data_IF_411991099109
#
_entry.id   IF_411991099109
#
_cell.length_a   1.000
_cell.length_b   1.000
_cell.length_c   1.000
_cell.angle_alpha   90.00
_cell.angle_beta   90.00
_cell.angle_gamma   90.00
#
_symmetry.space_group_name_H-M   'P 1'
#
loop_
_entity.id
_entity.type
_entity.pdbx_description
1 polymer ?
#
# COMPACT_ATOMS: atom_id res chain seq x y z
N UNK A 1 0.38 -43.46 16.95
CA UNK A 1 1.37 -44.03 15.88
C UNK A 1 1.01 -42.58 15.22
N UNK A 2 0.10 -41.97 14.67
CA UNK A 2 0.50 -40.88 13.62
C UNK A 2 1.02 -39.48 13.80
N UNK A 3 1.11 -39.58 15.00
CA UNK A 3 2.07 -38.07 15.65
C UNK A 3 3.39 -38.51 15.19
N UNK A 4 4.21 -39.35 15.28
CA UNK A 4 5.28 -40.02 15.09
C UNK A 4 5.62 -39.76 13.34
N UNK A 5 4.71 -40.36 12.47
CA UNK A 5 4.56 -40.41 11.61
C UNK A 5 4.56 -39.02 10.42
N UNK A 6 3.82 -38.07 11.31
CA UNK A 6 3.99 -36.62 10.79
C UNK A 6 5.20 -35.78 11.31
N UNK A 7 5.62 -36.07 12.75
CA UNK A 7 6.51 -35.59 13.27
C UNK A 7 7.76 -35.88 12.03
N UNK A 8 7.66 -37.04 11.80
CA UNK A 8 9.04 -37.67 10.45
C UNK A 8 9.16 -36.64 9.57
N UNK A 9 8.27 -36.72 8.92
CA UNK A 9 7.61 -35.92 7.29
C UNK A 9 7.90 -34.37 7.69
N UNK A 10 7.65 -33.77 9.02
CA UNK A 10 7.93 -33.02 9.54
C UNK A 10 9.14 -32.16 9.56
N UNK A 11 9.87 -33.14 9.90
CA UNK A 11 11.82 -32.91 9.99
C UNK A 11 11.74 -32.94 8.91
N UNK A 12 11.34 -34.28 8.15
CA UNK A 12 12.31 -34.29 6.22
C UNK A 12 11.99 -33.14 5.46
N UNK A 13 10.32 -32.60 5.38
CA UNK A 13 10.03 -31.80 4.40
C UNK A 13 10.94 -30.21 5.39
N UNK A 14 11.15 -29.89 6.62
CA UNK A 14 11.78 -29.01 7.08
C UNK A 14 13.16 -28.56 6.66
N UNK A 15 14.00 -29.97 7.16
CA UNK A 15 15.15 -30.32 6.36
C UNK A 15 15.73 -29.99 5.08
N UNK A 16 14.74 -30.33 4.26
CA UNK A 16 14.65 -30.45 2.50
C UNK A 16 14.52 -28.48 1.94
N UNK A 17 13.63 -27.91 3.03
CA UNK A 17 13.05 -26.62 2.78
C UNK A 17 14.47 -25.95 2.95
N UNK A 18 15.28 -26.58 4.33
CA UNK A 18 16.24 -25.48 5.09
C UNK A 18 17.93 -25.77 3.99
N UNK A 19 17.49 -27.09 3.22
CA UNK A 19 19.22 -27.10 2.54
C UNK A 19 18.69 -26.28 1.44
N UNK A 20 17.82 -25.99 1.10
CA UNK A 20 17.96 -24.99 -0.34
C UNK A 20 17.97 -24.02 -0.11
N UNK A 21 19.29 -23.48 0.10
CA UNK A 21 20.01 -22.56 0.94
C UNK A 21 19.50 -21.19 -0.34
N UNK A 22 18.78 -21.74 -1.96
CA UNK A 22 18.53 -20.40 -2.74
C UNK A 22 17.16 -20.30 -2.88
N UNK A 23 16.62 -20.94 -2.05
CA UNK A 23 14.72 -20.82 -1.93
C UNK A 23 14.80 -20.37 -0.57
N UNK A 24 15.42 -20.58 0.58
CA UNK A 24 15.47 -19.72 1.97
C UNK A 24 16.25 -18.53 1.98
N UNK A 25 17.31 -18.22 0.61
CA UNK A 25 17.87 -16.84 0.65
C UNK A 25 16.95 -16.07 -0.26
N UNK A 26 16.10 -16.57 -1.09
CA UNK A 26 14.76 -15.09 -1.66
C UNK A 26 13.66 -15.74 -1.29
N UNK A 27 13.44 -16.30 0.00
CA UNK A 27 11.91 -16.19 0.81
C UNK A 27 12.60 -15.59 1.93
N UNK A 28 13.49 -15.37 2.01
CA UNK A 28 13.87 -14.49 3.36
C UNK A 28 14.43 -12.52 2.99
N UNK A 29 15.61 -13.05 2.16
CA UNK A 29 16.14 -11.39 1.81
C UNK A 29 14.95 -10.76 0.70
N UNK A 30 14.59 -11.82 -0.47
CA UNK A 30 13.69 -10.55 -1.47
C UNK A 30 12.21 -10.04 -0.76
N UNK A 31 11.79 -10.55 0.06
CA UNK A 31 10.43 -9.94 0.34
C UNK A 31 10.95 -8.78 1.32
N UNK A 32 12.21 -8.57 2.53
CA UNK A 32 12.71 -7.84 3.04
C UNK A 32 13.72 -6.23 2.21
N UNK A 33 14.01 -6.83 1.39
CA UNK A 33 14.56 -5.82 0.35
C UNK A 33 13.72 -5.15 -0.42
N UNK A 34 12.80 -5.83 -1.19
CA UNK A 34 11.57 -5.51 -2.14
C UNK A 34 11.02 -4.57 -1.02
N UNK A 35 10.47 -4.86 0.30
CA UNK A 35 9.45 -4.06 1.14
C UNK A 35 10.64 -2.72 1.23
N UNK A 36 11.84 -2.71 1.93
CA UNK A 36 12.71 -1.39 1.91
C UNK A 36 12.55 -0.16 0.39
N UNK A 37 13.08 -1.26 -0.46
CA UNK A 37 12.43 -0.61 -2.03
C UNK A 37 11.76 0.62 -1.90
N UNK A 38 10.25 -0.53 -2.07
CA UNK A 38 9.11 0.67 -2.34
C UNK A 38 8.40 1.21 -1.23
N UNK A 39 9.28 0.44 0.17
CA UNK A 39 8.92 1.72 0.93
C UNK A 39 9.31 3.52 0.50
N UNK A 40 10.71 3.28 0.25
CA UNK A 40 11.21 4.26 -0.10
C UNK A 40 10.54 5.01 -1.35
N UNK A 41 10.64 3.84 -2.40
CA UNK A 41 9.99 4.43 -3.57
C UNK A 41 9.08 4.96 -4.00
N UNK A 42 7.71 4.44 -3.07
CA UNK A 42 6.20 4.41 -2.97
C UNK A 42 6.34 5.71 -2.14
N UNK A 43 7.46 6.31 -1.07
CA UNK A 43 7.19 7.63 0.07
C UNK A 43 6.89 8.83 -0.99
N UNK A 44 5.72 9.44 -1.51
CA UNK A 44 5.63 10.32 -2.85
C UNK A 44 5.35 11.51 -1.47
N UNK A 45 6.35 11.83 -1.49
CA UNK A 45 6.22 13.80 -0.65
C UNK A 45 6.14 14.65 -1.81
N UNK A 46 4.91 15.13 -1.82
CA UNK A 46 4.18 15.66 -3.03
C UNK A 46 4.69 17.43 -2.10
N UNK A 47 5.85 17.29 -1.75
CA UNK A 47 6.13 18.63 -0.83
C UNK A 47 7.29 19.59 -1.02
N UNK A 48 7.39 19.66 -2.77
CA UNK A 48 8.19 20.89 -3.61
C UNK A 48 7.72 20.82 -5.12
N UNK A 49 6.50 21.21 -5.08
CA UNK A 49 5.91 21.79 -6.55
C UNK A 49 5.97 22.95 -7.37
N UNK A 50 6.90 22.75 -7.93
CA UNK A 50 8.01 23.71 -8.90
C UNK A 50 6.85 24.87 -10.00
N UNK A 51 6.81 26.23 -8.79
CA UNK A 51 5.59 27.57 -9.48
C UNK A 51 6.32 27.98 -10.24
N UNK A 52 5.51 28.75 -11.35
CA UNK A 52 6.01 29.73 -11.90
C UNK A 52 5.59 30.79 -12.40
N UNK A 53 5.57 31.74 -11.82
CA UNK A 53 4.70 32.95 -10.95
C UNK A 53 4.55 34.26 -12.14
N UNK A 54 3.43 34.59 -12.67
CA UNK A 54 3.00 35.97 -13.29
C UNK A 54 2.50 36.82 -12.93
N UNK A 55 3.22 37.95 -12.37
CA UNK A 55 2.78 38.97 -11.06
C UNK A 55 2.93 40.23 -12.11
N UNK A 56 1.48 40.60 -12.23
CA UNK A 56 0.92 41.78 -13.52
C UNK A 56 0.73 42.79 -12.34
N UNK A 57 0.93 43.00 -11.14
CA UNK A 57 0.25 44.03 -10.19
C UNK A 57 1.49 44.33 -9.26
N UNK A 58 2.69 43.77 -9.31
CA UNK A 58 4.18 44.03 -8.84
C UNK A 58 3.82 44.95 -7.37
N UNK A 59 2.42 44.67 -7.07
CA UNK A 59 2.40 45.32 -5.63
C UNK A 59 2.77 44.82 -4.09
N UNK A 60 2.34 45.17 -2.85
CA UNK A 60 2.71 44.63 -1.60
C UNK A 60 2.02 43.78 -1.33
N UNK A 61 0.17 43.44 -2.03
CA UNK A 61 -0.52 42.27 -1.64
C UNK A 61 -0.06 41.23 -2.27
N UNK A 62 0.62 41.83 -4.02
CA UNK A 62 0.46 40.53 -4.29
C UNK A 62 1.64 39.61 -4.00
N UNK A 63 2.73 40.10 -3.71
CA UNK A 63 4.22 39.52 -3.02
C UNK A 63 3.57 38.85 -1.71
N UNK A 64 2.91 39.70 -0.74
CA UNK A 64 2.33 38.73 0.37
C UNK A 64 1.19 37.45 0.27
N UNK A 65 0.86 37.47 -1.03
CA UNK A 65 0.03 36.46 -1.65
C UNK A 65 0.96 35.05 -1.99
N UNK A 66 1.93 35.52 -2.86
CA UNK A 66 3.15 35.24 -3.43
C UNK A 66 3.90 34.44 -2.29
N UNK A 67 4.29 35.14 -1.52
CA UNK A 67 4.75 34.46 -0.19
C UNK A 67 3.97 33.83 0.43
N UNK A 68 2.54 33.49 0.83
CA UNK A 68 1.66 32.50 1.63
C UNK A 68 1.92 30.97 0.73
N UNK A 69 2.67 31.16 -0.56
CA UNK A 69 2.24 29.90 -1.04
C UNK A 69 3.49 29.13 -0.85
N UNK A 70 5.10 30.25 -0.60
CA UNK A 70 6.14 29.62 -0.50
C UNK A 70 6.95 29.23 0.88
N UNK A 71 6.12 30.42 1.81
CA UNK A 71 6.40 29.75 3.30
C UNK A 71 6.46 28.39 3.70
N UNK A 72 5.38 27.56 3.41
CA UNK A 72 5.06 25.79 3.69
C UNK A 72 6.42 25.49 3.14
N UNK A 73 6.98 25.81 2.30
CA UNK A 73 7.75 24.84 1.45
C UNK A 73 7.09 24.18 0.49
N UNK A 74 6.00 23.93 0.12
CA UNK A 74 5.14 22.93 -0.74
C UNK A 74 5.32 22.98 -2.19
N UNK A 75 4.73 24.73 -2.62
CA UNK A 75 5.55 25.57 -3.51
C UNK A 75 6.97 26.04 -3.73
N UNK A 76 7.73 25.70 -4.64
CA UNK A 76 8.69 26.48 -4.74
C UNK A 76 8.86 27.29 -6.10
N UNK A 77 9.28 28.66 -5.80
CA UNK A 77 8.98 29.20 -7.03
C UNK A 77 10.55 29.31 -7.54
N UNK A 78 10.24 28.30 -8.82
CA UNK A 78 11.15 28.37 -10.00
C UNK A 78 11.64 29.41 -10.74
N UNK A 79 10.75 29.87 -11.25
CA UNK A 79 10.76 30.59 -12.56
C UNK A 79 9.80 32.01 -11.95
N UNK A 80 9.91 33.28 -12.86
CA UNK A 80 8.45 34.53 -12.73
C UNK A 80 8.68 33.99 -14.61
N UNK A 81 7.45 34.44 -14.79
CA UNK A 81 6.91 34.29 -16.19
C UNK A 81 6.69 36.11 -16.50
N UNK A 82 6.91 36.46 -17.73
CA UNK A 82 6.24 37.80 -18.06
C UNK A 82 4.74 37.75 -19.12
N UNK A 83 4.49 36.61 -19.62
CA UNK A 83 3.45 36.42 -19.95
C UNK A 83 2.68 34.91 -19.91
N UNK A 84 1.31 35.09 -19.84
CA UNK A 84 0.27 34.26 -19.66
C UNK A 84 1.03 32.90 -20.68
N UNK A 85 1.33 33.31 -22.01
CA UNK A 85 1.36 32.08 -22.71
C UNK A 85 2.62 31.05 -22.81
N UNK A 86 3.80 32.14 -21.99
CA UNK A 86 5.10 31.54 -21.69
C UNK A 86 4.82 30.64 -20.24
N UNK A 87 3.84 31.11 -19.15
CA UNK A 87 3.52 30.46 -18.10
C UNK A 87 2.84 29.14 -18.38
N UNK A 88 2.08 29.19 -19.62
CA UNK A 88 1.30 28.10 -19.63
C UNK A 88 2.11 26.74 -20.58
N UNK A 89 3.28 27.50 -21.45
CA UNK A 89 4.02 26.60 -22.16
C UNK A 89 4.71 25.83 -21.45
N UNK A 90 5.17 26.68 -20.34
CA UNK A 90 6.25 26.45 -19.06
C UNK A 90 5.47 25.01 -18.55
N UNK A 91 4.42 24.96 -18.02
CA UNK A 91 3.57 23.87 -17.37
C UNK A 91 3.39 22.69 -18.59
N UNK A 92 3.43 23.38 -19.83
CA UNK A 92 2.79 22.00 -20.63
C UNK A 92 4.34 21.23 -21.46
N UNK A 93 5.10 22.13 -21.18
CA UNK A 93 6.38 21.59 -21.12
C UNK A 93 7.13 20.32 -19.41
N UNK A 94 6.47 20.81 -18.45
CA UNK A 94 6.77 20.15 -17.64
C UNK A 94 8.02 21.01 -16.88
N UNK A 95 8.51 22.35 -16.82
CA UNK A 95 9.38 22.75 -16.81
C UNK A 95 9.20 23.45 -15.17
N UNK A 96 7.68 23.26 -15.24
CA UNK A 96 6.92 23.60 -13.68
C UNK A 96 5.88 22.99 -13.56
N UNK A 97 5.27 22.30 -12.31
CA UNK A 97 4.11 21.27 -12.08
C UNK A 97 3.08 22.77 -11.44
N UNK A 98 2.98 23.91 -11.65
CA UNK A 98 1.87 24.66 -11.23
C UNK A 98 2.37 26.31 -11.86
N UNK A 99 1.45 26.64 -11.97
CA UNK A 99 1.65 28.31 -12.82
C UNK A 99 0.87 28.70 -12.08
N UNK A 100 0.96 30.52 -11.03
CA UNK A 100 -0.01 31.27 -10.53
C UNK A 100 0.50 32.57 -11.48
N UNK A 101 -1.24 33.30 -11.97
CA UNK A 101 -1.76 34.36 -12.45
C UNK A 101 -1.62 35.62 -11.97
N UNK A 102 -1.24 36.38 -11.65
CA UNK A 102 -2.07 37.70 -10.58
C UNK A 102 -2.18 38.83 -11.38
N UNK A 103 -3.48 39.31 -11.53
CA UNK A 103 -3.53 40.13 -12.86
C UNK A 103 -2.71 41.68 -12.20
N UNK A 104 -3.24 42.55 -13.69
CA UNK A 104 -2.48 43.89 -12.57
C UNK A 104 -3.45 44.68 -11.67
N UNK A 105 -4.64 44.55 -11.77
CA UNK A 105 -5.64 45.25 -11.09
C UNK A 105 -6.01 44.72 -9.33
N UNK A 106 -5.55 43.39 -9.49
CA UNK A 106 -5.65 42.72 -7.99
C UNK A 106 -5.39 43.41 -7.09
N UNK A 107 -4.39 44.46 -6.29
CA UNK A 107 -4.69 44.76 -5.23
C UNK A 107 -5.75 45.95 -4.91
N UNK A 108 -5.64 46.84 -6.45
CA UNK A 108 -6.82 47.71 -6.58
C UNK A 108 -7.96 46.75 -6.24
N UNK A 109 -8.86 45.97 -6.56
CA UNK A 109 -9.97 44.86 -7.15
C UNK A 109 -10.17 44.80 -5.47
N UNK A 110 -9.11 44.67 -4.89
CA UNK A 110 -9.17 43.54 -3.57
C UNK A 110 -9.88 44.97 -2.89
N UNK A 111 -9.09 45.86 -2.97
CA UNK A 111 -9.16 47.12 -1.78
C UNK A 111 -10.84 47.87 -2.06
N UNK A 112 -10.73 47.69 -3.25
CA UNK A 112 -12.20 49.16 -3.63
C UNK A 112 -13.03 48.10 -4.06
N UNK A 113 -13.54 47.09 -4.21
CA UNK A 113 -14.17 46.48 -4.77
C UNK A 113 -14.38 45.00 -3.87
N UNK A 114 -13.69 44.82 -2.99
CA UNK A 114 -13.45 43.51 -1.86
C UNK A 114 -13.13 41.84 -2.64
N UNK A 115 -13.00 42.39 -3.84
CA UNK A 115 -13.12 40.94 -4.82
C UNK A 115 -12.02 41.16 -6.00
N UNK A 116 -10.92 40.30 -6.08
CA UNK A 116 -9.82 39.75 -7.31
C UNK A 116 -10.10 38.28 -7.67
N UNK A 117 -9.89 38.23 -8.96
CA UNK A 117 -9.81 36.62 -9.42
C UNK A 117 -8.55 36.34 -9.70
N UNK A 118 -7.62 35.70 -9.54
CA UNK A 118 -6.19 35.44 -9.61
C UNK A 118 -6.46 33.55 -10.26
N UNK A 119 -5.77 33.79 -11.50
CA UNK A 119 -5.70 32.95 -12.07
C UNK A 119 -4.57 30.98 -11.95
N UNK A 120 -4.81 29.95 -12.04
CA UNK A 120 -4.18 28.94 -11.48
C UNK A 120 -3.56 28.03 -12.71
N UNK A 121 -3.04 27.43 -13.63
CA UNK A 121 -3.01 26.45 -14.09
C UNK A 121 -1.49 24.91 -13.64
N UNK A 122 -2.12 24.31 -13.86
CA UNK A 122 -1.55 23.10 -12.81
C UNK A 122 -1.17 21.95 -14.23
N UNK A 123 -0.14 21.41 -13.91
CA UNK A 123 -0.37 19.90 -14.57
C UNK A 123 -1.24 19.22 -14.23
N UNK A 124 -2.03 18.83 -15.07
CA UNK A 124 -3.02 17.86 -14.79
C UNK A 124 -2.49 16.38 -15.00
N UNK A 125 -1.62 15.89 -15.67
CA UNK A 125 -1.07 14.22 -15.88
C UNK A 125 -0.86 13.87 -14.90
N UNK A 126 -0.67 14.12 -13.81
CA UNK A 126 -0.95 12.85 -12.55
C UNK A 126 -1.84 13.79 -11.46
N UNK A 127 -3.16 12.85 -11.92
CA UNK A 127 -4.27 13.23 -11.25
C UNK A 127 -4.41 12.89 -9.62
N UNK A 128 -3.32 12.39 -9.22
CA UNK A 128 -3.27 12.32 -7.79
C UNK A 128 -2.16 13.96 -7.32
N UNK A 129 -0.81 14.13 -7.89
CA UNK A 129 -0.30 15.24 -7.48
C UNK A 129 -1.54 16.75 -7.44
N UNK A 130 -1.82 16.74 -9.16
CA UNK A 130 -2.71 17.90 -9.56
C UNK A 130 -3.52 18.03 -8.66
N UNK A 131 -4.71 17.27 -7.79
CA UNK A 131 -5.84 17.40 -6.80
C UNK A 131 -5.22 17.49 -5.50
N UNK A 132 -3.74 17.14 -5.28
CA UNK A 132 -3.45 17.83 -4.51
C UNK A 132 -2.85 18.93 -4.19
N UNK A 133 -2.54 19.52 -5.31
CA UNK A 133 -1.73 20.67 -5.42
C UNK A 133 -3.34 21.32 -5.56
N UNK A 134 -4.25 21.52 -6.30
CA UNK A 134 -5.77 22.07 -6.35
C UNK A 134 -5.94 22.42 -4.62
N UNK A 135 -6.11 21.51 -4.12
CA UNK A 135 -6.55 21.15 -2.85
C UNK A 135 -5.44 22.24 -1.75
N UNK A 136 -4.07 22.33 -1.63
CA UNK A 136 -3.14 23.51 -1.45
C UNK A 136 -3.29 24.46 -1.69
N UNK A 137 -3.80 24.85 -3.22
CA UNK A 137 -3.91 26.24 -3.60
C UNK A 137 -5.53 26.94 -2.81
N UNK A 138 -6.35 25.83 -3.14
CA UNK A 138 -7.68 26.48 -1.94
C UNK A 138 -7.43 26.53 -0.44
N UNK A 139 -6.64 25.85 0.15
CA UNK A 139 -5.87 26.20 1.89
C UNK A 139 -5.73 26.98 1.44
N UNK A 140 -4.13 27.44 0.96
CA UNK A 140 -4.01 28.40 1.19
C UNK A 140 -4.39 30.21 0.77
N UNK A 141 -4.85 30.09 -0.19
CA UNK A 141 -5.83 30.87 -0.77
C UNK A 141 -7.05 31.31 0.49
N UNK A 142 -7.67 30.47 1.34
CA UNK A 142 -8.26 30.73 2.35
C UNK A 142 -7.90 31.56 3.61
N UNK A 143 -6.70 30.70 3.54
CA UNK A 143 -5.73 31.37 4.60
C UNK A 143 -5.25 32.96 4.69
N UNK A 144 -4.90 33.43 3.33
CA UNK A 144 -4.74 34.53 2.84
C UNK A 144 -6.02 35.46 3.14
N UNK A 145 -7.43 35.03 2.44
CA UNK A 145 -8.60 35.56 2.65
C UNK A 145 -8.66 35.82 4.14
N UNK A 146 -8.39 34.85 4.82
CA UNK A 146 -8.76 35.59 6.45
C UNK A 146 -7.80 36.44 6.83
N UNK A 147 -6.45 36.49 6.97
CA UNK A 147 -5.62 37.28 7.29
C UNK A 147 -6.13 38.87 6.68
N UNK A 148 -6.48 38.50 5.07
CA UNK A 148 -6.68 40.07 4.66
C UNK A 148 -8.10 40.67 5.52
N UNK A 149 -9.21 39.90 5.71
CA UNK A 149 -10.39 40.11 6.57
C UNK A 149 -9.83 40.56 8.03
N UNK A 150 -8.61 40.11 9.07
CA UNK A 150 -8.61 40.43 10.06
C UNK A 150 -7.31 41.65 9.81
N UNK A 151 -6.65 42.30 8.52
CA UNK A 151 -5.56 43.40 8.28
C UNK A 151 -6.60 44.79 8.27
N UNK A 152 -7.82 44.55 6.87
CA UNK A 152 -8.01 45.59 6.35
C UNK A 152 -9.89 45.87 6.45
N UNK A 153 -10.41 45.10 7.25
CA UNK A 153 -11.70 45.31 7.87
C UNK A 153 -11.81 46.01 9.28
N UNK A 154 -11.84 46.94 9.13
CA UNK A 154 -12.41 47.68 10.59
C UNK A 154 -13.58 47.10 10.85
N UNK A 155 -14.25 46.07 11.70
CA UNK A 155 -15.14 45.85 12.10
C UNK A 155 -15.06 45.50 13.38
N UNK A 156 -15.81 46.94 14.09
CA UNK A 156 -15.54 47.47 15.78
C UNK A 156 -16.31 46.16 16.27
N UNK A 157 -16.11 45.25 15.88
CA UNK A 157 -16.51 43.56 16.84
C UNK A 157 -15.65 42.69 16.48
N UNK A 158 -15.14 42.06 17.53
CA UNK A 158 -14.42 40.92 17.80
C UNK A 158 -14.65 39.59 16.76
N UNK A 159 -14.23 39.66 15.34
CA UNK A 159 -14.65 39.24 14.21
C UNK A 159 -13.91 37.81 14.47
N UNK A 160 -14.55 37.10 15.60
CA UNK A 160 -14.10 35.68 15.38
C UNK A 160 -14.74 34.91 14.47
N UNK A 161 -14.14 34.14 13.67
CA UNK A 161 -14.76 33.42 12.56
C UNK A 161 -14.83 32.24 13.50
N UNK A 162 -16.64 32.05 13.60
CA UNK A 162 -17.29 31.43 14.46
C UNK A 162 -17.12 29.77 14.28
N UNK A 163 -16.28 29.57 13.33
CA UNK A 163 -15.38 28.35 13.10
C UNK A 163 -14.62 28.07 12.58
N UNK A 164 -13.77 27.91 13.12
CA UNK A 164 -12.41 27.19 12.35
C UNK A 164 -12.14 25.88 12.70
N UNK A 165 -11.82 24.88 11.52
CA UNK A 165 -11.64 23.57 11.74
C UNK A 165 -10.55 23.19 12.56
N UNK A 166 -9.79 22.70 13.68
CA UNK A 166 -9.46 21.83 14.37
C UNK A 166 -8.93 20.55 13.80
N UNK A 167 -8.14 20.05 12.58
CA UNK A 167 -7.67 19.41 12.07
C UNK A 167 -6.71 18.45 12.76
N UNK A 168 -6.73 17.20 13.08
CA UNK A 168 -6.07 16.55 14.16
C UNK A 168 -6.06 14.96 13.02
N UNK A 169 -4.72 14.32 13.23
CA UNK A 169 -4.54 13.47 12.51
C UNK A 169 -4.11 12.32 13.33
N UNK A 170 -5.05 11.21 13.92
CA UNK A 170 -5.16 10.64 14.98
C UNK A 170 -4.14 9.16 14.49
N UNK A 171 -4.00 9.09 13.57
CA UNK A 171 -3.31 7.60 13.38
C UNK A 171 -2.00 7.84 12.68
N UNK A 172 -1.80 8.86 11.72
CA UNK A 172 -0.49 9.54 11.56
C UNK A 172 -0.28 11.35 11.37
N UNK A 173 0.12 10.85 12.74
CA UNK A 173 0.50 12.62 12.52
C UNK A 173 1.50 13.01 11.70
N UNK A 174 2.23 12.36 11.30
CA UNK A 174 3.78 12.87 10.54
C UNK A 174 3.31 12.35 8.93
N UNK A 175 2.42 12.43 8.91
CA UNK A 175 1.33 12.31 6.84
C UNK A 175 2.37 11.21 6.42
N UNK A 176 2.90 10.24 7.31
CA UNK A 176 4.23 9.60 6.24
C UNK A 176 3.54 8.37 5.44
N UNK A 177 3.14 8.43 3.80
CA UNK A 177 2.85 7.64 2.78
C UNK A 177 3.62 6.33 3.50
N UNK A 178 4.57 6.11 3.76
CA UNK A 178 5.13 4.50 4.29
C UNK A 178 4.31 4.09 5.44
N UNK A 179 3.62 4.63 6.02
CA UNK A 179 2.56 3.91 6.75
C UNK A 179 1.23 3.11 6.18
N UNK A 180 0.92 3.74 5.00
CA UNK A 180 0.15 2.98 4.15
C UNK A 180 0.74 2.13 3.39
N UNK A 181 1.80 2.49 2.67
CA UNK A 181 2.69 1.70 1.43
C UNK A 181 3.50 0.11 2.21
N UNK A 182 4.34 0.11 3.29
CA UNK A 182 4.79 -0.47 3.60
C UNK A 182 4.32 -2.39 3.89
N UNK A 183 2.84 -2.16 4.81
CA UNK A 183 2.13 -2.70 5.07
C UNK A 183 1.37 -3.36 4.13
N UNK A 184 1.12 -2.59 2.91
CA UNK A 184 0.67 -3.09 1.48
C UNK A 184 1.82 -3.65 0.66
N UNK A 185 2.94 -3.73 1.15
CA UNK A 185 3.64 -3.95 0.40
C UNK A 185 4.34 -5.32 1.05
N UNK A 186 4.27 -5.83 2.32
CA UNK A 186 4.62 -6.47 3.16
C UNK A 186 3.19 -7.53 2.67
N UNK A 187 2.18 -6.97 2.50
CA UNK A 187 1.05 -8.30 2.24
C UNK A 187 1.40 -8.99 0.95
N UNK A 188 1.20 -7.84 -0.10
CA UNK A 188 1.50 -8.36 -1.61
C UNK A 188 2.67 -9.36 -1.84
N UNK A 189 4.25 -9.02 -1.43
CA UNK A 189 4.85 -10.08 -1.66
C UNK A 189 4.73 -11.32 -0.57
N UNK A 190 4.25 -11.39 0.55
CA UNK A 190 4.59 -12.35 1.02
C UNK A 190 3.45 -13.38 0.74
N UNK A 191 2.27 -12.77 0.09
CA UNK A 191 1.24 -13.43 -0.96
C UNK A 191 2.19 -13.72 -2.21
N UNK A 192 2.92 -13.38 -3.23
CA UNK A 192 3.53 -13.95 -3.68
C UNK A 192 4.68 -15.11 -3.13
N UNK A 193 5.50 -14.93 -2.75
CA UNK A 193 6.67 -16.30 -1.58
C UNK A 193 5.62 -17.18 -1.42
N UNK A 194 4.34 -17.07 -0.59
CA UNK A 194 3.88 -18.38 0.10
C UNK A 194 3.28 -18.94 -1.31
N UNK A 195 2.31 -18.30 -2.76
CA UNK A 195 2.33 -19.33 -3.64
C UNK A 195 3.45 -19.25 -4.39
N UNK A 196 4.43 -18.76 -4.62
CA UNK A 196 5.42 -19.61 -5.49
C UNK A 196 6.76 -20.76 -4.34
N UNK A 197 6.90 -20.50 -3.32
CA UNK A 197 7.68 -21.56 -2.40
C UNK A 197 6.71 -22.76 -2.38
N UNK A 198 5.23 -22.62 -2.09
CA UNK A 198 4.33 -23.85 -2.21
C UNK A 198 4.64 -24.44 -3.75
N UNK A 199 3.97 -23.77 -4.81
CA UNK A 199 3.93 -24.48 -5.61
C UNK A 199 5.10 -25.00 -6.64
N UNK A 200 6.57 -24.12 -6.62
CA UNK A 200 7.50 -24.63 -6.85
C UNK A 200 8.30 -25.62 -6.43
N UNK A 201 7.87 -26.17 -5.46
CA UNK A 201 8.30 -26.96 -4.25
C UNK A 201 7.38 -28.57 -4.87
N UNK A 202 6.33 -28.51 -4.59
CA UNK A 202 5.35 -29.76 -5.23
C UNK A 202 5.63 -29.46 -6.49
N UNK A 203 5.60 -28.61 -7.85
CA UNK A 203 6.18 -29.17 -9.02
C UNK A 203 7.61 -29.68 -9.24
N UNK A 204 8.14 -29.24 -8.28
CA UNK A 204 9.89 -30.16 -8.12
C UNK A 204 9.75 -31.69 -7.80
N UNK A 205 8.68 -31.64 -6.97
CA UNK A 205 8.79 -33.36 -6.18
C UNK A 205 8.00 -33.97 -7.04
N UNK A 206 6.86 -33.47 -8.27
CA UNK A 206 6.56 -34.15 -9.03
C UNK A 206 7.21 -34.20 -9.97
N UNK A 207 8.28 -33.57 -10.88
CA UNK A 207 9.19 -33.49 -11.87
C UNK A 207 10.31 -34.63 -11.43
N UNK A 208 10.82 -34.88 -9.98
CA UNK A 208 11.90 -35.55 -9.11
C UNK A 208 10.85 -37.18 -8.66
N UNK A 209 10.38 -37.81 -9.48
CA UNK A 209 9.40 -38.76 -8.55
C UNK A 209 8.84 -38.98 -7.46
N UNK A 210 9.35 -37.97 -6.70
CA UNK A 210 8.92 -38.08 -5.40
C UNK A 210 7.69 -37.86 -4.21
N UNK A 211 6.85 -37.37 -5.69
CA UNK A 211 5.46 -37.24 -5.48
C UNK A 211 5.01 -38.77 -5.31
N UNK A 212 5.19 -39.34 -6.18
CA UNK A 212 4.88 -40.65 -6.41
C UNK A 212 5.14 -41.96 -5.06
N UNK A 213 6.22 -41.81 -5.20
CA UNK A 213 6.99 -42.65 -3.95
C UNK A 213 6.15 -41.99 -2.56
N UNK A 214 5.85 -40.56 -2.00
CA UNK A 214 5.32 -40.59 -1.01
C UNK A 214 3.70 -40.99 -0.60
N UNK A 215 3.00 -40.98 -1.80
CA UNK A 215 1.80 -41.05 -2.11
C UNK A 215 1.57 -42.85 -2.27
N UNK A 216 2.55 -43.57 -2.09
CA UNK A 216 2.79 -45.05 -1.94
C UNK A 216 3.16 -45.45 -0.07
N UNK A 217 3.44 -44.40 0.43
CA UNK A 217 3.33 -44.41 1.78
C UNK A 217 1.85 -44.66 2.85
N UNK A 218 2.13 -45.69 3.57
CA UNK A 218 0.83 -45.72 4.65
C UNK A 218 0.97 -44.79 5.41
N UNK A 219 0.95 -43.43 4.94
CA UNK A 219 0.65 -42.15 5.37
C UNK A 219 -0.82 -41.43 5.39
N UNK A 220 -1.89 -41.03 5.71
CA UNK A 220 -3.05 -40.06 5.88
C UNK A 220 -2.54 -38.87 4.49
N UNK A 221 -3.11 -39.05 3.83
CA UNK A 221 -3.46 -37.51 2.69
C UNK A 221 -3.39 -35.70 3.71
N UNK A 222 -3.92 -36.14 4.49
CA UNK A 222 -3.99 -35.05 5.04
C UNK A 222 -2.69 -34.56 6.18
N UNK A 223 -2.13 -35.80 6.81
CA UNK A 223 -0.62 -36.00 7.75
C UNK A 223 0.22 -34.80 6.31
N UNK A 224 0.34 -35.79 5.19
CA UNK A 224 1.27 -35.48 3.76
C UNK A 224 1.19 -33.92 3.81
N UNK A 225 -0.47 -33.09 3.47
CA UNK A 225 -0.47 -31.88 3.00
C UNK A 225 0.03 -31.25 4.75
N UNK A 226 -0.40 -31.44 5.81
CA UNK A 226 -0.24 -30.57 7.07
C UNK A 226 1.64 -30.72 7.19
N UNK A 227 2.40 -31.52 6.60
CA UNK A 227 3.73 -31.77 6.60
C UNK A 227 4.49 -30.81 5.32
N UNK A 228 3.68 -30.36 4.14
CA UNK A 228 3.96 -29.69 3.35
C UNK A 228 3.66 -27.83 3.63
N UNK A 229 2.89 -27.79 4.11
CA UNK A 229 2.18 -26.29 4.34
C UNK A 229 3.31 -26.28 5.70
N UNK A 230 3.65 -26.92 7.38
CA UNK A 230 4.42 -26.32 8.31
C UNK A 230 5.38 -25.75 7.71
N UNK A 231 6.56 -26.36 7.34
CA UNK A 231 7.45 -26.11 7.28
C UNK A 231 7.59 -24.79 6.32
N UNK A 232 6.81 -24.07 4.98
CA UNK A 232 7.02 -23.41 4.48
C UNK A 232 6.25 -21.73 5.39
N UNK A 233 5.23 -22.38 6.03
CA UNK A 233 4.65 -21.42 6.59
C UNK A 233 6.03 -20.83 8.04
N UNK A 234 6.48 -21.50 8.61
CA UNK A 234 6.90 -21.46 9.56
C UNK A 234 8.27 -20.73 8.79
N UNK A 235 8.53 -21.13 7.94
CA UNK A 235 9.93 -20.16 7.33
C UNK A 235 9.23 -18.56 7.06
N UNK A 236 7.91 -18.45 6.56
CA UNK A 236 7.37 -17.34 6.23
C UNK A 236 6.66 -16.53 7.27
N UNK A 237 6.65 -17.09 8.35
CA UNK A 237 6.13 -16.48 9.60
C UNK A 237 7.68 -16.03 10.43
N UNK A 238 8.66 -16.45 9.89
CA UNK A 238 9.68 -15.99 10.42
C UNK A 238 10.55 -14.92 9.36
N UNK A 239 10.31 -14.62 7.74
CA UNK A 239 10.66 -13.73 6.90
C UNK A 239 9.23 -12.71 7.79
N UNK A 240 8.28 -12.43 7.83
CA UNK A 240 7.50 -11.92 8.35
C UNK A 240 7.55 -10.91 9.47
N UNK A 241 7.81 -11.18 10.27
CA UNK A 241 8.65 -10.99 11.68
C UNK A 241 9.76 -10.40 11.59
N UNK A 242 10.76 -10.82 10.33
CA UNK A 242 11.57 -9.85 9.82
C UNK A 242 11.73 -8.17 9.56
N UNK A 243 10.12 -8.61 8.63
CA UNK A 243 9.50 -7.23 7.61
C UNK A 243 8.78 -6.80 9.01
N UNK A 244 8.15 -6.96 9.89
CA UNK A 244 7.41 -5.99 10.99
C UNK A 244 9.10 -5.59 11.85
N UNK A 245 9.94 -6.10 11.88
CA UNK A 245 10.89 -5.65 13.01
C UNK A 245 11.49 -4.46 12.02
N UNK A 246 12.02 -4.27 10.74
CA UNK A 246 12.62 -3.54 9.45
C UNK A 246 11.67 -2.90 9.47
N UNK A 247 10.30 -3.11 9.22
CA UNK A 247 9.07 -1.84 9.23
C UNK A 247 8.80 -1.43 10.25
N UNK A 248 8.88 -1.65 11.42
CA UNK A 248 9.50 -0.90 13.10
C UNK A 248 10.60 0.32 12.73
N UNK A 249 11.74 -0.66 12.48
CA UNK A 249 12.80 0.22 12.51
C UNK A 249 13.39 1.43 11.74
N UNK A 250 12.64 1.33 10.19
CA UNK A 250 13.84 2.05 9.41
C UNK A 250 12.18 2.71 8.98
N UNK A 251 10.84 2.19 9.19
CA UNK A 251 9.98 3.23 8.65
C UNK A 251 9.10 3.52 9.89
N UNK A 252 9.84 3.29 11.14
CA UNK A 252 9.06 3.88 12.13
C UNK A 252 7.22 3.77 12.34
N UNK A 253 6.74 2.26 11.24
CA UNK A 253 5.77 1.78 11.48
C UNK A 253 4.94 2.02 13.15
N UNK A 254 4.16 2.00 13.93
CA UNK A 254 3.81 1.77 15.39
C UNK A 254 2.65 0.56 15.16
N UNK A 255 3.17 0.00 16.36
CA UNK A 255 2.70 -1.07 16.81
C UNK A 255 1.68 -1.66 18.01
N UNK A 256 0.27 -1.01 17.61
CA UNK A 256 -0.46 -0.14 18.70
C UNK A 256 -1.48 -1.17 19.16
N UNK A 257 -1.75 -2.59 18.38
CA UNK A 257 -2.76 -3.21 18.60
C UNK A 257 -1.79 -4.79 19.57
N UNK A 258 -2.77 -5.53 19.50
CA UNK A 258 -2.34 -7.25 19.93
C UNK A 258 -1.34 -8.17 18.92
N UNK A 259 -0.06 -8.31 19.37
CA UNK A 259 0.98 -8.17 17.95
C UNK A 259 0.43 -10.19 18.01
N UNK A 260 -0.68 -10.87 18.97
CA UNK A 260 -0.68 -11.82 18.77
C UNK A 260 -1.96 -12.11 18.05
N UNK A 261 -2.60 -10.93 18.56
CA UNK A 261 -3.67 -11.45 16.71
C UNK A 261 -3.37 -11.58 15.44
N UNK A 262 -2.16 -10.23 15.70
CA UNK A 262 -1.38 -9.84 14.25
C UNK A 262 -0.76 -10.86 13.59
N UNK A 263 0.00 -12.07 14.58
CA UNK A 263 0.51 -12.94 14.15
C UNK A 263 -0.30 -14.41 13.93
N UNK A 264 -1.46 -14.64 14.43
CA UNK A 264 -2.45 -15.59 14.12
C UNK A 264 -3.17 -14.87 12.49
N UNK A 265 -3.55 -14.10 12.60
CA UNK A 265 -4.30 -13.73 10.77
C UNK A 265 -2.78 -13.51 10.08
N UNK A 266 -1.92 -13.23 10.25
CA UNK A 266 -0.64 -13.34 9.46
C UNK A 266 -0.32 -14.82 8.79
N UNK A 267 -0.46 -15.51 9.81
CA UNK A 267 -0.56 -17.09 10.16
C UNK A 267 -1.72 -17.80 8.62
N UNK A 268 -2.79 -17.25 9.40
CA UNK A 268 -3.46 -17.72 8.25
C UNK A 268 -3.67 -17.33 7.11
N UNK A 269 -2.70 -16.15 6.94
CA UNK A 269 -2.83 -15.64 5.34
C UNK A 269 -1.78 -15.91 5.03
N UNK A 270 -0.58 -16.49 5.40
CA UNK A 270 0.31 -17.23 4.90
C UNK A 270 0.19 -18.42 4.21
N UNK A 271 -1.03 -19.34 5.00
CA UNK A 271 -1.35 -20.56 5.17
C UNK A 271 -2.50 -20.21 3.42
N UNK A 272 -3.11 -19.26 3.23
CA UNK A 272 -4.01 -19.50 2.26
C UNK A 272 -3.63 -19.44 0.99
N UNK A 273 -2.07 -18.22 0.90
CA UNK A 273 -1.11 -18.18 0.10
C UNK A 273 -0.88 -19.83 -1.01
N UNK A 274 -0.20 -20.43 0.80
CA UNK A 274 0.42 -22.06 0.41
C UNK A 274 -0.62 -22.40 -0.20
N UNK A 275 -1.80 -22.70 0.16
CA UNK A 275 -2.86 -23.51 -0.37
C UNK A 275 -3.45 -23.04 -1.82
N UNK A 276 -3.27 -21.66 -2.12
CA UNK A 276 -3.38 -21.24 -4.12
C UNK A 276 -1.89 -22.29 -4.32
N UNK A 277 -0.61 -21.98 -3.99
CA UNK A 277 0.16 -22.33 -4.81
C UNK A 277 0.39 -23.41 -4.91
N UNK A 278 -0.35 -24.79 -3.69
CA UNK A 278 -0.75 -26.07 -4.14
C UNK A 278 -1.58 -26.01 -4.81
N UNK A 279 -2.87 -25.45 -4.87
CA UNK A 279 -3.22 -25.47 -6.17
C UNK A 279 -3.21 -25.43 -7.60
N UNK A 280 -2.03 -24.73 -7.91
CA UNK A 280 -1.71 -24.15 -9.38
C UNK A 280 -0.70 -25.34 -9.10
N UNK A 281 0.23 -25.72 -8.30
CA UNK A 281 1.25 -26.83 -8.58
C UNK A 281 0.25 -28.38 -9.18
N UNK A 282 -1.01 -28.40 -9.14
CA UNK A 282 -1.51 -29.45 -9.52
C UNK A 282 -1.93 -29.23 -11.23
N UNK A 283 -1.58 -27.73 -11.70
CA UNK A 283 -2.04 -27.39 -13.08
C UNK A 283 -0.78 -27.64 -14.43
N UNK A 284 0.46 -27.16 -13.11
CA UNK A 284 1.44 -26.93 -13.58
C UNK A 284 2.23 -28.18 -13.92
N UNK A 285 2.92 -28.10 -15.62
CA UNK A 285 4.14 -29.27 -15.59
C UNK A 285 5.21 -29.13 -15.68
N UNK A 286 5.67 -27.48 -14.83
CA UNK A 286 7.12 -27.62 -14.66
C UNK A 286 7.33 -26.13 -14.59
N UNK A 287 8.75 -26.15 -13.75
CA UNK A 287 8.57 -24.73 -12.78
C UNK A 287 8.10 -23.70 -13.09
N UNK A 288 8.45 -23.47 -14.38
CA UNK A 288 8.98 -22.44 -15.23
C UNK A 288 7.57 -21.46 -15.40
N UNK A 289 6.57 -22.65 -15.82
CA UNK A 289 5.20 -22.53 -15.93
C UNK A 289 4.84 -21.76 -14.86
N UNK A 290 4.89 -22.51 -13.68
CA UNK A 290 4.59 -22.32 -12.19
C UNK A 290 4.47 -20.96 -11.92
N UNK A 291 6.01 -20.48 -11.55
CA UNK A 291 6.25 -19.35 -11.17
C UNK A 291 5.33 -18.13 -12.53
N UNK A 292 5.62 -18.62 -13.97
CA UNK A 292 4.49 -17.14 -14.40
C UNK A 292 3.07 -17.27 -13.99
N UNK A 293 2.66 -18.49 -13.76
CA UNK A 293 1.11 -18.99 -13.60
C UNK A 293 1.17 -17.67 -11.90
N UNK A 294 2.11 -17.97 -11.19
CA UNK A 294 1.99 -17.28 -9.54
C UNK A 294 1.74 -15.91 -9.94
N UNK A 295 3.34 -15.67 -10.84
CA UNK A 295 3.35 -13.98 -11.15
C UNK A 295 1.84 -13.60 -11.57
N UNK A 296 1.40 -14.09 -12.81
CA UNK A 296 0.67 -13.74 -13.11
C UNK A 296 -1.08 -12.85 -12.22
N UNK A 297 -0.80 -14.16 -11.31
CA UNK A 297 -2.33 -14.57 -10.81
C UNK A 297 -1.83 -13.40 -9.60
N UNK A 298 -0.90 -13.50 -9.15
CA UNK A 298 -0.27 -11.95 -7.68
C UNK A 298 -0.38 -10.46 -8.41
N UNK A 299 -0.34 -10.30 -8.98
CA UNK A 299 -0.95 -9.02 -10.15
C UNK A 299 -1.96 -8.63 -9.79
N UNK A 300 -2.87 -9.26 -10.13
CA UNK A 300 -4.77 -8.59 -10.01
C UNK A 300 -4.44 -8.84 -8.48
N UNK A 301 -4.34 -9.79 -7.61
CA UNK A 301 -4.16 -9.77 -5.83
C UNK A 301 -3.91 -8.37 -5.45
N UNK A 302 -2.59 -8.08 -6.06
CA UNK A 302 -2.43 -6.93 -5.65
C UNK A 302 -2.84 -5.44 -5.45
N UNK A 303 -3.40 -5.29 -7.16
CA UNK A 303 -3.99 -4.50 -7.56
C UNK A 303 -5.49 -4.14 -6.59
N UNK A 304 -5.96 -5.12 -6.53
CA UNK A 304 -7.25 -5.56 -6.02
C UNK A 304 -7.42 -5.51 -4.55
N UNK A 305 -6.34 -5.52 -4.06
CA UNK A 305 -6.10 -6.16 -2.58
C UNK A 305 -6.01 -4.99 -1.57
N UNK A 306 -5.74 -3.82 -2.17
CA UNK A 306 -5.84 -2.22 -1.62
C UNK A 306 -4.45 -2.15 -0.91
N UNK A 307 -3.18 -2.34 -1.25
CA UNK A 307 -1.82 -2.75 -1.11
C UNK A 307 -0.88 -1.27 -1.54
N UNK A 308 -1.61 -0.67 -2.63
CA UNK A 308 -0.56 0.14 -3.48
C UNK A 308 -1.79 1.34 -3.37
N UNK A 309 -3.25 1.05 -3.79
CA UNK A 309 -3.89 1.97 -3.66
C UNK A 309 -5.52 2.42 -2.44
N UNK A 310 -6.00 2.98 -2.18
CA UNK A 310 -7.58 2.68 -1.46
C UNK A 310 -8.23 2.17 -2.33
N UNK A 311 -8.91 0.92 -2.15
CA UNK A 311 -10.00 0.43 -2.36
C UNK A 311 -11.85 1.10 -2.32
N UNK A 312 -11.10 1.87 -1.33
CA UNK A 312 -12.53 3.42 -1.25
C UNK A 312 -12.81 4.19 -2.50
N UNK A 313 -11.23 4.29 -2.91
CA UNK A 313 -11.29 5.08 -4.48
C UNK A 313 -11.72 4.51 -6.04
N UNK A 314 -11.85 2.78 -5.34
CA UNK A 314 -12.36 2.25 -6.60
C UNK A 314 -13.59 2.32 -7.32
N UNK A 315 -13.98 2.29 -8.27
CA UNK A 315 -15.56 2.01 -8.90
C UNK A 315 -15.79 1.05 -8.28
N UNK A 316 -17.68 1.05 -7.83
CA UNK A 316 -18.33 -0.12 -7.22
C UNK A 316 -18.18 -1.62 -7.52
N UNK A 317 -17.88 -1.59 -8.90
CA UNK A 317 -17.67 -3.02 -9.33
C UNK A 317 -15.96 -3.52 -8.83
N UNK A 318 -15.15 -2.70 -9.12
CA UNK A 318 -14.04 -3.46 -8.67
C UNK A 318 -13.80 -3.59 -6.94
N UNK A 319 -15.00 -2.29 -6.39
CA UNK A 319 -14.65 -2.98 -4.76
C UNK A 319 -15.81 -4.22 -4.46
N UNK A 320 -16.49 -4.66 -4.98
CA UNK A 320 -16.82 -5.64 -4.70
C UNK A 320 -15.63 -7.09 -5.08
N UNK A 321 -15.51 -6.85 -6.37
CA UNK A 321 -14.14 -7.79 -6.86
C UNK A 321 -13.03 -7.89 -5.53
N UNK A 322 -12.53 -6.90 -5.27
CA UNK A 322 -11.76 -7.06 -4.14
C UNK A 322 -11.84 -7.20 -2.88
N UNK A 323 -13.04 -7.62 -2.52
CA UNK A 323 -13.68 -8.31 -1.28
C UNK A 323 -13.64 -9.45 -1.37
N UNK A 324 -13.59 -10.03 -2.98
CA UNK A 324 -13.51 -11.92 -3.33
C UNK A 324 -11.89 -11.91 -2.90
N UNK A 325 -11.05 -10.87 -2.26
CA UNK A 325 -9.31 -11.24 -2.54
C UNK A 325 -8.87 -11.42 -1.05
N UNK A 326 -7.89 -12.07 -0.91
CA UNK A 326 -7.80 -12.65 0.46
C UNK A 326 -6.97 -11.23 1.41
N UNK A 327 -5.78 -10.66 0.38
CA UNK A 327 -5.09 -9.73 0.81
C UNK A 327 -5.83 -8.55 1.57
N UNK A 328 -6.98 -8.09 0.40
CA UNK A 328 -8.08 -7.30 0.70
C UNK A 328 -8.63 -7.43 2.29
N UNK A 329 -9.11 -8.68 2.84
CA UNK A 329 -9.24 -8.63 4.26
C UNK A 329 -7.86 -8.80 5.13
N UNK A 330 -6.88 -9.54 4.52
CA UNK A 330 -5.68 -9.34 5.68
C UNK A 330 -5.27 -7.91 5.85
N UNK A 331 -5.02 -6.92 4.90
CA UNK A 331 -4.56 -5.58 4.90
C UNK A 331 -5.25 -4.57 5.80
N UNK A 332 -6.85 -4.52 5.75
CA UNK A 332 -7.57 -4.14 6.39
C UNK A 332 -7.37 -4.58 7.85
N UNK A 333 -6.95 -5.93 8.70
CA UNK A 333 -6.74 -6.14 9.76
C UNK A 333 -5.44 -5.84 9.97
N UNK A 334 -4.31 -5.95 9.14
CA UNK A 334 -3.14 -5.54 9.53
C UNK A 334 -2.77 -4.33 9.93
N UNK A 335 -3.64 -3.11 9.20
CA UNK A 335 -3.34 -1.82 9.00
C UNK A 335 -4.47 -1.70 10.07
N UNK A 336 -4.94 -2.32 10.69
CA UNK A 336 -6.29 -1.69 11.82
C UNK A 336 -4.96 -2.12 13.05
N UNK A 337 -4.68 -3.44 13.05
CA UNK A 337 -3.83 -3.79 14.60
C UNK A 337 -2.84 -2.71 14.37
N UNK A 338 -1.67 -2.80 13.23
CA UNK A 338 -0.38 -1.76 13.76
C UNK A 338 -1.00 -0.37 13.59
N UNK A 339 -1.40 -0.05 12.65
CA UNK A 339 -1.67 1.84 12.58
C UNK A 339 -3.05 2.15 13.55
N UNK A 340 -4.12 1.75 13.86
CA UNK A 340 -4.87 2.04 14.62
C UNK A 340 -5.28 1.03 16.04
N UNK A 341 -4.64 0.25 16.25
CA UNK A 341 -4.82 -0.93 17.21
C UNK A 341 -6.30 -1.03 17.82
N UNK A 342 -7.04 -1.44 16.55
CA UNK A 342 -8.62 -1.28 17.09
C UNK A 342 -8.16 -3.30 17.11
N UNK A 343 -9.25 -3.84 18.30
CA UNK A 343 -9.63 -5.63 17.83
C UNK A 343 -10.44 -5.63 17.02
N UNK A 344 -11.45 -7.20 17.01
CA UNK A 344 -11.84 -7.77 16.29
C UNK A 344 -13.47 -7.00 16.53
N UNK A 345 -13.94 -6.45 16.89
CA UNK A 345 -14.90 -5.72 17.39
C UNK A 345 -15.46 -4.55 15.79
N UNK A 346 -14.49 -4.00 15.06
CA UNK A 346 -14.14 -3.31 13.97
C UNK A 346 -13.90 -4.21 12.77
N UNK A 347 -13.60 -5.12 12.66
CA UNK A 347 -12.56 -5.66 11.59
C UNK A 347 -13.57 -7.38 11.80
N UNK A 348 -14.41 -7.81 12.43
CA UNK A 348 -14.80 -8.97 12.83
C UNK A 348 -15.29 -9.46 11.48
N UNK A 349 -15.78 -8.70 10.43
CA UNK A 349 -16.13 -9.69 9.43
C UNK A 349 -15.29 -10.23 8.27
N UNK A 350 -13.90 -9.30 8.40
CA UNK A 350 -12.74 -9.40 7.45
C UNK A 350 -12.15 -10.64 8.29
N UNK A 351 -12.45 -10.74 9.30
CA UNK A 351 -11.93 -12.08 10.73
C UNK A 351 -12.59 -13.58 9.78
N UNK A 352 -13.52 -13.22 9.81
CA UNK A 352 -14.39 -14.50 9.47
C UNK A 352 -14.20 -14.33 7.80
N UNK A 353 -14.18 -13.52 7.01
CA UNK A 353 -13.85 -13.99 5.64
C UNK A 353 -12.23 -14.15 5.48
N UNK A 354 -11.40 -13.87 6.10
CA UNK A 354 -10.14 -14.53 5.75
C UNK A 354 -10.26 -16.09 6.81
N UNK A 355 -10.70 -16.35 7.85
CA UNK A 355 -10.59 -17.94 8.53
C UNK A 355 -11.65 -18.64 7.34
N UNK A 356 -12.49 -18.21 6.48
CA UNK A 356 -13.48 -18.73 5.60
C UNK A 356 -12.27 -18.91 3.70
N UNK A 357 -11.66 -18.21 3.76
CA UNK A 357 -11.09 -18.36 2.80
C UNK A 357 -9.61 -19.29 3.10
N UNK A 358 -9.40 -19.25 3.91
CA UNK A 358 -8.55 -20.21 4.73
C UNK A 358 -8.52 -21.83 4.28
N UNK A 359 -9.96 -21.70 4.90
CA UNK A 359 -11.12 -23.18 5.04
C UNK A 359 -11.02 -23.88 3.51
N UNK A 360 -11.40 -22.67 2.67
CA UNK A 360 -12.05 -22.91 1.13
C UNK A 360 -10.89 -23.71 0.42
N UNK A 361 -9.84 -22.34 0.53
CA UNK A 361 -8.39 -22.53 -0.57
C UNK A 361 -7.64 -23.84 -0.08
N UNK A 362 -7.65 -24.30 1.19
CA UNK A 362 -6.92 -25.78 2.09
C UNK A 362 -7.60 -26.72 1.68
N UNK A 363 -9.13 -26.79 1.61
CA UNK A 363 -10.62 -27.79 1.20
C UNK A 363 -9.78 -27.95 -0.39
N UNK A 364 -9.85 -26.89 -1.31
CA UNK A 364 -9.78 -26.66 -2.86
C UNK A 364 -8.33 -27.72 -2.81
N UNK A 365 -7.16 -27.39 -2.28
CA UNK A 365 -5.97 -27.72 -2.48
C UNK A 365 -5.98 -29.13 -2.20
N UNK A 366 -6.28 -29.48 -0.74
CA UNK A 366 -6.67 -30.98 -0.31
C UNK A 366 -7.37 -31.64 -1.45
N UNK A 367 -8.54 -31.49 -2.01
CA UNK A 367 -9.01 -31.78 -3.38
C UNK A 367 -8.09 -32.41 -4.50
N UNK A 368 -7.83 -31.46 -4.81
CA UNK A 368 -6.78 -31.44 -6.18
C UNK A 368 -5.53 -32.39 -5.58
N UNK A 369 -4.86 -32.73 -4.83
CA UNK A 369 -3.80 -33.05 -4.14
C UNK A 369 -4.15 -34.66 -4.13
N UNK A 370 -5.39 -34.75 -3.48
CA UNK A 370 -5.90 -36.04 -3.60
C UNK A 370 -6.75 -36.50 -5.09
N UNK A 371 -7.21 -35.75 -5.51
CA UNK A 371 -7.55 -36.45 -7.29
C UNK A 371 -6.13 -36.41 -8.51
N UNK A 372 -4.55 -36.41 -7.61
CA UNK A 372 -3.53 -37.04 -8.22
C UNK A 372 -3.13 -38.29 -7.63
N UNK A 373 -3.80 -38.85 -6.77
CA UNK A 373 -4.03 -40.07 -6.00
C UNK A 373 -4.56 -40.80 -7.05
N UNK A 374 -6.08 -41.09 -7.72
CA UNK A 374 -6.39 -41.64 -8.33
C UNK A 374 -6.11 -41.36 -9.89
#
# INVERSE_FOLDING_TARGET
MLSRRLLALLIKESTELLRNRQLVIFLTLAPILSMVIFGYVLNSNVNHLRLSILDQNQGAMSRDFINAFTENHIFLVDRYSNTQQDLTQQVAQGKVDAGLMIPPTFSRDLLQIGKAEVGFVIDGINAYSSGLAKGYVAQITTQFNLSLLKQYQPLSLDFKLPLQPQITFRYNPGTLDSWFFVPGVIGAIMTLSAILAAAVEAVREKDQGTLEQLLMTPVASTSILISKIAPISGLLSVTLLMCFATAHWIFQIPFRGNVFLLLIFSILFIQIGVSIGLAISAFSRNKLQTILIGIFLNIPIILLGGAVTSINSMPLLFRWIAQMNPLYHYLIILRGILLKGVGLEVWGVNAIAMVLFAVTTLFVSARHYRSQLN
#
